data_IF_699072849527
#
_entry.id   IF_699072849527
#
_cell.length_a   1.000
_cell.length_b   1.000
_cell.length_c   1.000
_cell.angle_alpha   90.00
_cell.angle_beta   90.00
_cell.angle_gamma   90.00
#
_symmetry.space_group_name_H-M   'P 1'
#
loop_
_entity.id
_entity.type
_entity.pdbx_description
1 polymer ?
#
# COMPACT_ATOMS: atom_id res chain seq x y z
N UNK A 1 -37.34 -26.90 40.36
CA UNK A 1 -37.11 -25.78 39.86
C UNK A 1 -36.11 -25.95 39.06
N UNK A 2 -36.22 -26.80 38.00
CA UNK A 2 -34.72 -26.96 37.47
C UNK A 2 -34.59 -26.40 36.08
N UNK A 3 -33.51 -25.17 35.25
CA UNK A 3 -34.04 -24.76 34.53
C UNK A 3 -32.73 -25.76 33.77
N UNK A 4 -32.27 -26.55 32.50
CA UNK A 4 -31.43 -27.00 31.67
C UNK A 4 -30.76 -25.69 31.04
N UNK A 5 -29.15 -26.14 31.11
CA UNK A 5 -28.81 -25.00 30.09
C UNK A 5 -28.77 -25.27 28.97
N UNK A 6 -29.13 -24.02 28.20
CA UNK A 6 -29.11 -24.68 26.77
C UNK A 6 -27.82 -24.93 26.18
N UNK A 7 -26.72 -25.16 26.18
CA UNK A 7 -25.50 -25.68 25.27
C UNK A 7 -25.48 -25.24 23.96
N UNK A 8 -25.39 -23.78 23.59
CA UNK A 8 -25.42 -23.09 22.44
C UNK A 8 -23.80 -24.12 22.12
N UNK A 9 -24.20 -24.66 21.09
CA UNK A 9 -22.60 -25.18 20.36
C UNK A 9 -21.59 -24.65 19.30
N UNK A 10 -20.54 -23.62 20.21
CA UNK A 10 -20.15 -22.68 19.63
C UNK A 10 -18.82 -23.45 18.65
N UNK A 11 -19.32 -23.62 17.09
CA UNK A 11 -18.84 -24.30 16.45
C UNK A 11 -17.66 -23.57 15.94
N UNK A 12 -16.24 -23.76 16.59
CA UNK A 12 -15.02 -23.33 16.04
C UNK A 12 -14.94 -23.32 14.90
N UNK A 13 -14.36 -22.35 14.05
CA UNK A 13 -14.53 -22.19 12.67
C UNK A 13 -13.08 -22.92 12.33
N UNK A 14 -13.12 -23.62 11.10
CA UNK A 14 -12.12 -24.56 10.60
C UNK A 14 -11.04 -23.34 10.68
N UNK A 15 -9.78 -23.56 10.89
CA UNK A 15 -8.47 -23.09 10.88
C UNK A 15 -7.99 -22.96 9.42
N UNK A 16 -8.55 -21.27 9.42
CA UNK A 16 -7.73 -20.27 7.95
C UNK A 16 -6.75 -20.94 7.56
N UNK A 17 -6.30 -22.22 6.81
CA UNK A 17 -5.34 -22.60 5.80
C UNK A 17 -4.19 -20.96 5.77
N UNK A 18 -3.50 -20.72 6.75
CA UNK A 18 -2.61 -20.17 6.78
C UNK A 18 -1.77 -20.03 4.91
N UNK A 19 -1.81 -19.10 4.12
CA UNK A 19 -1.36 -19.56 2.52
C UNK A 19 -0.05 -19.86 2.63
N UNK A 20 0.64 -21.11 2.73
CA UNK A 20 1.74 -21.31 2.32
C UNK A 20 2.48 -19.72 1.76
N UNK A 21 2.96 -19.21 2.39
CA UNK A 21 4.17 -18.37 1.75
C UNK A 21 4.85 -17.97 0.30
N UNK A 22 4.21 -18.73 -0.76
CA UNK A 22 4.83 -18.99 -1.91
C UNK A 22 4.55 -17.27 -2.37
N UNK A 23 5.26 -16.78 -2.29
CA UNK A 23 5.10 -15.25 -3.19
C UNK A 23 5.22 -13.73 -1.81
N UNK A 24 5.37 -14.08 -1.03
CA UNK A 24 5.65 -13.44 -0.44
C UNK A 24 7.28 -12.38 -0.15
N UNK A 25 6.55 -11.51 -0.02
CA UNK A 25 8.55 -11.08 -0.01
C UNK A 25 8.91 -10.52 1.40
N UNK A 26 10.49 -10.61 1.91
CA UNK A 26 10.92 -10.61 3.06
C UNK A 26 10.52 -9.52 4.00
N UNK A 27 10.09 -9.37 5.10
CA UNK A 27 9.97 -8.58 5.86
C UNK A 27 11.55 -7.75 6.38
N UNK A 28 11.47 -6.45 7.01
CA UNK A 28 12.46 -5.67 7.19
C UNK A 28 13.33 -6.80 8.17
N UNK A 29 12.61 -7.10 8.93
CA UNK A 29 13.72 -7.84 10.36
C UNK A 29 13.99 -8.99 9.39
N UNK A 30 13.24 -9.77 8.70
CA UNK A 30 14.04 -11.33 8.27
C UNK A 30 15.36 -10.65 7.58
N UNK A 31 14.73 -9.85 6.53
CA UNK A 31 16.55 -9.24 6.01
C UNK A 31 17.43 -8.84 6.78
N UNK A 32 17.10 -7.89 8.04
CA UNK A 32 17.98 -7.89 8.93
C UNK A 32 19.14 -8.88 9.26
N UNK A 33 17.62 -9.83 9.91
CA UNK A 33 18.68 -11.15 10.79
C UNK A 33 19.48 -11.77 9.54
N UNK A 34 19.27 -11.72 8.29
CA UNK A 34 20.32 -12.26 7.53
C UNK A 34 21.38 -11.63 7.43
N UNK A 35 21.47 -10.52 7.81
CA UNK A 35 22.27 -9.66 7.56
C UNK A 35 23.06 -9.34 8.84
N UNK A 36 22.53 -9.27 10.06
CA UNK A 36 22.95 -9.38 11.13
C UNK A 36 23.49 -11.04 11.28
N UNK A 37 23.55 -11.99 10.86
CA UNK A 37 24.33 -13.29 10.89
C UNK A 37 25.29 -13.03 10.10
N UNK A 38 25.53 -12.42 8.40
CA UNK A 38 26.46 -12.35 8.14
C UNK A 38 27.34 -11.74 8.34
N UNK A 39 26.98 -10.61 9.28
CA UNK A 39 27.94 -9.84 9.89
C UNK A 39 28.76 -10.50 11.25
N UNK A 40 28.08 -11.58 11.83
CA UNK A 40 28.62 -12.26 12.92
C UNK A 40 29.31 -12.97 12.68
N UNK A 41 29.11 -14.14 11.15
CA UNK A 41 30.21 -14.94 10.40
C UNK A 41 31.80 -14.54 10.16
N UNK A 42 31.20 -12.73 9.64
CA UNK A 42 32.56 -12.36 9.01
C UNK A 42 33.16 -11.63 10.11
N UNK A 43 33.04 -11.80 11.55
CA UNK A 43 33.77 -11.29 12.67
C UNK A 43 34.14 -13.09 12.94
N UNK A 44 33.48 -13.68 13.01
CA UNK A 44 34.11 -14.98 13.59
C UNK A 44 35.38 -15.94 12.89
N UNK A 45 35.01 -16.05 11.47
CA UNK A 45 35.73 -16.23 10.27
C UNK A 45 35.97 -15.60 9.28
N UNK A 46 36.79 -14.58 8.91
CA UNK A 46 37.07 -13.65 8.03
C UNK A 46 37.25 -14.15 6.25
N UNK A 47 38.04 -15.58 6.89
CA UNK A 47 38.18 -16.02 5.21
C UNK A 47 37.64 -17.16 4.60
N UNK A 48 36.39 -17.54 5.59
CA UNK A 48 35.63 -18.32 5.01
C UNK A 48 34.75 -17.60 3.71
N UNK A 49 34.41 -18.24 2.65
CA UNK A 49 34.38 -18.54 1.65
C UNK A 49 32.77 -17.61 1.11
N UNK A 50 31.95 -16.95 0.63
CA UNK A 50 30.67 -16.28 0.84
C UNK A 50 29.63 -17.47 0.56
N UNK A 51 29.90 -18.84 0.01
CA UNK A 51 28.93 -19.78 -0.14
C UNK A 51 28.78 -20.83 0.93
N UNK A 52 29.96 -20.78 1.65
CA UNK A 52 29.44 -21.39 3.36
C UNK A 52 29.02 -20.65 4.09
N UNK A 53 29.20 -19.60 4.09
CA UNK A 53 28.37 -18.42 4.85
C UNK A 53 27.10 -18.73 4.41
N UNK A 54 26.74 -18.75 3.49
CA UNK A 54 25.21 -18.41 2.90
C UNK A 54 24.70 -20.27 3.14
N UNK A 55 25.05 -21.04 3.17
CA UNK A 55 24.88 -22.63 3.31
C UNK A 55 24.53 -22.46 5.13
N UNK A 56 25.54 -21.87 5.80
CA UNK A 56 25.06 -21.49 7.26
C UNK A 56 23.61 -21.29 7.93
N UNK A 57 23.62 -19.70 6.61
CA UNK A 57 22.53 -18.57 7.16
C UNK A 57 21.52 -19.29 6.89
N UNK A 58 21.16 -20.13 5.66
CA UNK A 58 20.08 -21.07 5.17
C UNK A 58 19.51 -22.26 6.04
N UNK A 59 20.73 -23.38 6.48
CA UNK A 59 20.06 -23.36 7.91
C UNK A 59 19.69 -23.15 8.72
N UNK A 60 20.71 -21.99 9.38
CA UNK A 60 19.71 -21.20 10.31
C UNK A 60 18.29 -20.71 10.23
N UNK A 61 17.77 -20.06 9.11
CA UNK A 61 16.83 -18.83 8.89
C UNK A 61 16.19 -19.85 7.72
N UNK A 62 16.27 -21.12 7.26
CA UNK A 62 15.29 -21.60 6.63
C UNK A 62 14.98 -20.83 5.34
N UNK A 63 15.77 -19.76 4.98
CA UNK A 63 15.54 -18.93 3.49
C UNK A 63 15.99 -19.52 2.07
N UNK A 64 15.46 -19.30 1.15
CA UNK A 64 16.67 -19.93 -0.20
C UNK A 64 17.89 -19.35 -0.12
N UNK A 65 19.07 -19.89 -0.78
CA UNK A 65 20.08 -19.49 -0.91
C UNK A 65 19.83 -17.81 -2.29
N UNK A 66 18.85 -17.87 -3.14
CA UNK A 66 19.62 -16.82 -3.91
C UNK A 66 19.06 -15.75 -3.71
N UNK A 67 17.71 -15.92 -2.16
CA UNK A 67 17.28 -14.61 -1.28
C UNK A 67 18.18 -13.75 -0.50
N UNK A 68 19.29 -14.91 -0.09
CA UNK A 68 20.23 -14.92 0.92
C UNK A 68 21.59 -14.12 0.33
N UNK A 69 21.47 -14.47 -0.95
CA UNK A 69 22.77 -13.74 -2.33
C UNK A 69 21.89 -12.73 -2.46
N UNK A 70 21.09 -12.07 -3.03
CA UNK A 70 20.31 -10.74 -3.09
C UNK A 70 20.23 -10.15 -1.90
N UNK A 71 19.80 -10.28 -0.70
CA UNK A 71 20.10 -9.70 0.07
C UNK A 71 21.54 -9.15 0.85
N UNK A 72 22.14 -9.36 0.25
CA UNK A 72 23.51 -9.83 1.13
C UNK A 72 24.41 -8.34 -0.27
N UNK A 73 23.30 -8.78 -0.95
CA UNK A 73 24.36 -7.69 -2.51
C UNK A 73 23.40 -6.31 -2.58
N UNK A 74 22.14 -6.26 -2.14
CA UNK A 74 21.49 -5.41 -1.73
C UNK A 74 22.36 -4.82 -0.30
N UNK A 75 22.80 -5.33 0.71
CA UNK A 75 23.31 -4.94 1.74
C UNK A 75 25.00 -3.89 1.41
N UNK A 76 25.74 -5.23 0.70
CA UNK A 76 26.92 -3.95 0.01
C UNK A 76 26.82 -2.97 -0.81
N UNK A 77 26.17 -2.69 -1.47
CA UNK A 77 25.43 -1.36 -2.58
C UNK A 77 25.31 -0.85 -1.94
N UNK A 78 24.34 -0.57 -0.79
CA UNK A 78 23.23 0.45 -0.40
C UNK A 78 23.75 0.78 1.27
N UNK A 79 24.41 -0.61 2.05
CA UNK A 79 24.28 -0.34 3.25
C UNK A 79 23.51 -0.42 4.35
N UNK A 80 22.28 -1.01 3.82
CA UNK A 80 21.49 -0.90 4.27
C UNK A 80 20.15 -1.85 3.86
N UNK A 81 19.37 -2.32 4.13
CA UNK A 81 18.53 -3.42 3.46
C UNK A 81 16.92 -2.98 3.85
N UNK A 82 15.94 -3.06 2.56
CA UNK A 82 14.66 -1.97 2.73
C UNK A 82 13.44 -3.10 2.31
N UNK A 83 12.47 -3.45 2.46
CA UNK A 83 11.33 -3.90 1.87
C UNK A 83 10.93 -3.13 0.80
N UNK A 84 10.49 -3.38 0.12
CA UNK A 84 9.52 -3.36 -1.32
C UNK A 84 8.50 -2.10 -0.50
N UNK A 85 8.48 -1.19 -0.35
CA UNK A 85 7.42 -0.17 0.13
C UNK A 85 6.19 -0.55 -0.67
N UNK A 86 5.35 -1.16 -0.52
CA UNK A 86 3.84 -1.35 -0.82
C UNK A 86 3.20 0.19 -0.86
N UNK A 87 3.63 1.04 -2.09
CA UNK A 87 3.22 1.99 -2.15
C UNK A 87 1.79 1.61 -3.37
N UNK A 88 0.71 0.98 -2.06
CA UNK A 88 -0.67 0.43 -2.76
C UNK A 88 -1.57 1.72 -3.24
N UNK A 89 -2.45 1.47 -4.42
CA UNK A 89 -3.58 2.16 -5.13
C UNK A 89 -3.12 3.21 -6.05
N UNK A 90 -3.94 3.25 -6.70
CA UNK A 90 -3.99 5.00 -7.61
C UNK A 90 -4.41 5.86 -7.06
N UNK A 91 -3.07 6.70 -6.93
CA UNK A 91 -3.23 7.95 -6.59
C UNK A 91 -4.85 8.73 -5.87
N UNK A 92 -5.05 9.50 -5.01
CA UNK A 92 -6.55 10.09 -4.61
C UNK A 92 -6.60 11.13 -6.43
N UNK A 93 -7.80 10.91 -6.47
CA UNK A 93 -8.37 12.04 -8.07
C UNK A 93 -7.63 13.51 -7.49
N UNK A 94 -8.39 14.01 -6.09
CA UNK A 94 -7.77 15.29 -5.76
C UNK A 94 -6.35 15.43 -5.36
N UNK A 95 -5.07 14.60 -5.36
CA UNK A 95 -3.95 14.63 -5.63
C UNK A 95 -3.33 14.91 -7.30
N UNK A 96 -3.89 14.72 -8.24
CA UNK A 96 -3.66 15.48 -9.47
C UNK A 96 -4.50 17.06 -10.10
N UNK A 97 -5.20 17.29 -9.03
CA UNK A 97 -5.39 19.03 -8.96
C UNK A 97 -5.04 20.08 -8.46
N UNK A 98 -4.78 20.45 -8.85
CA UNK A 98 -3.97 22.39 -7.45
C UNK A 98 -5.37 22.92 -7.06
N UNK A 99 -4.90 23.37 -5.99
CA UNK A 99 -5.84 24.15 -4.93
C UNK A 99 -6.79 25.42 -5.99
N UNK A 100 -5.95 25.54 -6.64
CA UNK A 100 -6.90 26.47 -7.64
C UNK A 100 -7.91 26.08 -8.20
N UNK A 101 -7.67 24.97 -8.93
CA UNK A 101 -9.05 24.13 -9.43
C UNK A 101 -9.90 23.81 -8.69
N UNK A 102 -9.94 23.44 -7.43
CA UNK A 102 -10.59 23.05 -6.60
C UNK A 102 -11.50 23.80 -6.26
N UNK A 103 -10.75 25.08 -5.53
CA UNK A 103 -11.39 26.66 -5.45
C UNK A 103 -12.32 27.04 -6.78
N UNK A 104 -11.78 27.06 -7.94
CA UNK A 104 -12.72 27.15 -8.94
C UNK A 104 -13.99 26.30 -8.94
N UNK A 105 -14.04 25.14 -9.26
CA UNK A 105 -14.70 24.20 -9.28
C UNK A 105 -16.10 24.45 -8.30
N UNK A 106 -15.70 24.13 -7.06
CA UNK A 106 -16.38 25.34 -5.42
C UNK A 106 -17.01 26.23 -6.12
N UNK A 107 -16.82 27.59 -6.50
CA UNK A 107 -17.78 28.27 -7.08
C UNK A 107 -18.47 28.39 -8.06
N UNK A 108 -18.17 27.52 -9.16
CA UNK A 108 -18.87 26.53 -9.46
C UNK A 108 -20.57 26.28 -9.27
N UNK A 109 -20.08 25.48 -8.74
CA UNK A 109 -21.16 24.55 -7.79
C UNK A 109 -21.92 25.47 -6.83
N UNK A 110 -21.36 26.80 -6.43
CA UNK A 110 -21.80 27.92 -5.76
C UNK A 110 -23.20 28.51 -6.44
N UNK A 111 -22.13 28.48 -7.67
CA UNK A 111 -23.05 29.88 -8.92
C UNK A 111 -24.04 29.08 -9.01
N UNK A 112 -24.42 27.59 -9.37
CA UNK A 112 -25.80 27.12 -9.36
C UNK A 112 -26.61 27.27 -8.33
N UNK A 113 -26.53 27.48 -7.07
CA UNK A 113 -26.91 27.44 -5.62
C UNK A 113 -27.76 29.44 -5.92
N UNK A 114 -27.15 29.85 -5.98
CA UNK A 114 -27.34 31.50 -6.27
C UNK A 114 -28.00 31.52 -7.49
N UNK A 115 -28.26 30.85 -8.16
CA UNK A 115 -29.17 30.80 -9.37
C UNK A 115 -30.55 30.52 -9.37
N UNK A 116 -30.22 29.91 -8.32
CA UNK A 116 -31.74 28.61 -7.45
C UNK A 116 -31.39 27.53 -8.48
N UNK A 117 -31.11 26.85 -8.97
CA UNK A 117 -30.71 25.91 -10.11
C UNK A 117 -30.12 24.49 -9.56
N UNK A 118 -30.39 23.79 -9.36
CA UNK A 118 -30.05 21.76 -9.20
C UNK A 118 -28.85 22.07 -9.54
N UNK A 119 -27.28 21.68 -9.16
CA UNK A 119 -26.16 21.44 -9.80
C UNK A 119 -26.09 20.23 -9.95
N UNK A 120 -26.55 19.78 -11.52
CA UNK A 120 -26.00 18.45 -11.83
C UNK A 120 -25.06 18.19 -12.01
N UNK A 121 -24.72 16.88 -12.25
CA UNK A 121 -23.42 16.44 -12.66
C UNK A 121 -22.54 16.95 -14.10
N UNK A 122 -23.86 16.57 -15.15
CA UNK A 122 -23.93 16.94 -16.00
C UNK A 122 -23.70 18.81 -16.76
N UNK A 123 -24.34 19.37 -15.81
CA UNK A 123 -24.19 20.99 -16.15
C UNK A 123 -23.09 21.20 -15.28
N UNK A 124 -22.60 20.94 -14.05
CA UNK A 124 -21.22 20.86 -13.62
C UNK A 124 -19.96 20.90 -14.79
N UNK A 125 -20.04 19.29 -15.02
CA UNK A 125 -19.32 19.09 -16.10
C UNK A 125 -19.19 19.99 -17.71
N UNK A 126 -20.56 20.78 -17.79
CA UNK A 126 -20.54 21.17 -19.27
C UNK A 126 -19.54 22.56 -18.95
N UNK A 127 -19.58 22.90 -17.89
CA UNK A 127 -19.04 24.53 -17.06
C UNK A 127 -18.05 24.50 -16.64
N UNK A 128 -17.15 23.54 -16.02
CA UNK A 128 -16.12 22.87 -15.99
C UNK A 128 -14.93 22.95 -17.10
N UNK A 129 -15.73 22.29 -18.08
CA UNK A 129 -15.43 21.73 -19.40
C UNK A 129 -15.22 23.26 -20.69
N UNK A 130 -15.86 24.18 -20.25
CA UNK A 130 -16.05 25.49 -21.11
C UNK A 130 -15.01 26.34 -20.36
N UNK A 131 -14.70 26.22 -19.38
CA UNK A 131 -13.65 26.94 -19.09
C UNK A 131 -12.49 26.76 -19.11
N UNK A 132 -11.11 27.67 -19.99
CA UNK A 132 -10.30 27.55 -20.37
C UNK A 132 -9.26 27.44 -19.03
N UNK A 133 -9.47 28.08 -18.66
CA UNK A 133 -8.58 28.06 -17.05
C UNK A 133 -8.68 26.57 -16.63
N UNK A 134 -9.59 25.46 -16.54
CA UNK A 134 -10.08 24.76 -16.10
C UNK A 134 -9.12 23.50 -17.36
N UNK A 135 -8.99 22.27 -16.06
CA UNK A 135 -8.37 21.02 -17.21
C UNK A 135 -9.76 20.52 -17.43
N UNK A 136 -9.75 19.70 -18.51
CA UNK A 136 -11.26 18.76 -18.73
C UNK A 136 -11.34 17.61 -18.13
N UNK A 137 -12.12 17.39 -17.78
CA UNK A 137 -12.93 16.25 -16.57
C UNK A 137 -13.68 15.69 -17.32
N UNK A 138 -13.46 14.23 -17.45
CA UNK A 138 -14.47 13.32 -17.47
C UNK A 138 -15.74 13.09 -16.57
N UNK A 139 -16.93 12.49 -16.81
CA UNK A 139 -18.25 12.46 -15.53
C UNK A 139 -17.70 11.71 -14.26
N UNK A 140 -17.33 10.42 -14.32
CA UNK A 140 -16.40 10.16 -13.28
C UNK A 140 -15.43 11.00 -12.21
N UNK A 141 -14.49 10.94 -13.30
CA UNK A 141 -13.56 12.12 -12.19
C UNK A 141 -14.32 13.23 -11.69
N UNK A 142 -15.22 14.08 -12.46
CA UNK A 142 -15.62 15.23 -11.96
C UNK A 142 -16.51 14.46 -10.21
N UNK A 143 -17.45 13.32 -10.37
CA UNK A 143 -18.09 13.02 -9.29
C UNK A 143 -17.08 12.36 -8.27
N UNK A 144 -16.07 11.78 -8.40
CA UNK A 144 -15.14 11.26 -7.42
C UNK A 144 -14.22 12.44 -6.91
N UNK A 145 -13.94 13.73 -7.86
CA UNK A 145 -13.73 14.69 -7.17
C UNK A 145 -15.19 15.64 -6.57
N UNK A 146 -15.51 16.00 -6.34
CA UNK A 146 -16.91 16.53 -6.13
C UNK A 146 -16.91 16.10 -4.31
N UNK A 147 -17.27 14.56 -4.82
CA UNK A 147 -17.39 13.37 -3.97
C UNK A 147 -15.89 13.90 -2.24
N UNK A 148 -14.60 14.39 -3.00
CA UNK A 148 -13.11 14.14 -2.49
C UNK A 148 -13.13 15.75 -1.33
N UNK A 149 -14.29 16.66 -2.19
CA UNK A 149 -14.10 18.24 -1.80
C UNK A 149 -15.12 18.42 -0.61
N UNK A 150 -16.12 16.97 -0.55
CA UNK A 150 -17.40 17.09 0.28
C UNK A 150 -18.47 17.43 0.13
N UNK A 151 -19.09 17.87 -1.61
CA UNK A 151 -19.76 17.53 -2.09
C UNK A 151 -20.63 16.31 -1.57
N UNK A 152 -21.89 16.55 -1.36
CA UNK A 152 -22.82 14.88 -1.46
C UNK A 152 -24.01 14.77 -2.02
#
# INVERSE_FOLDING_TARGET
MDSMPSTSGNCPSPPKKRGVNLGRHLSSNEKQFIINMYKQIKIDDPGMKITAMVAKIKQATGVANSTIYRTIKEYKQTGTVRCPKNIGGRPAVLSRYDEKVKTSVRQIVHSFFFKNEMPTLNKILSEVNNRPDLPNMCRSTLYKFLKQINFK
#
